data_IF_877881647135
#
_entry.id   IF_877881647135
#
_cell.length_a   1.000
_cell.length_b   1.000
_cell.length_c   1.000
_cell.angle_alpha   90.00
_cell.angle_beta   90.00
_cell.angle_gamma   90.00
#
_symmetry.space_group_name_H-M   'P 1'
#
loop_
_entity.id
_entity.type
_entity.pdbx_description
1 polymer ?
#
# COMPACT_ATOMS: atom_id res chain seq x y z
N UNK A 1 -4.61 24.20 21.12
CA UNK A 1 -2.90 24.92 20.16
C UNK A 1 -3.31 24.13 18.78
N UNK A 2 -2.96 22.67 18.84
CA UNK A 2 -2.96 22.28 17.99
C UNK A 2 -3.67 21.84 16.19
N UNK A 3 -5.49 22.07 16.79
CA UNK A 3 -6.41 21.94 16.26
C UNK A 3 -6.61 23.23 15.89
N UNK A 4 -6.58 24.43 16.81
CA UNK A 4 -6.10 25.74 15.79
C UNK A 4 -4.87 26.50 14.86
N UNK A 5 -3.96 25.98 14.79
CA UNK A 5 -2.95 25.85 14.01
C UNK A 5 -3.41 25.11 12.31
N UNK A 6 -3.95 24.04 12.82
CA UNK A 6 -4.77 23.24 11.67
C UNK A 6 -5.88 23.54 11.20
N UNK A 7 -6.57 24.67 11.90
CA UNK A 7 -7.82 25.37 10.88
C UNK A 7 -6.98 26.57 10.71
N UNK A 8 -5.61 27.25 11.00
CA UNK A 8 -5.61 28.22 10.02
C UNK A 8 -4.68 27.46 9.01
N UNK A 9 -3.81 26.72 9.30
CA UNK A 9 -3.39 26.55 7.95
C UNK A 9 -4.38 26.45 6.87
N UNK A 10 -5.40 25.37 7.00
CA UNK A 10 -6.23 25.37 6.17
C UNK A 10 -6.80 26.79 5.24
N UNK A 11 -6.83 28.05 6.13
CA UNK A 11 -7.30 28.98 5.97
C UNK A 11 -6.21 30.02 5.17
N UNK A 12 -5.06 29.52 5.13
CA UNK A 12 -4.18 30.24 4.39
C UNK A 12 -4.40 29.78 3.10
N UNK A 13 -4.41 28.79 2.19
CA UNK A 13 -4.63 28.44 0.96
C UNK A 13 -5.94 28.77 0.29
N UNK A 14 -5.50 29.86 -0.66
CA UNK A 14 -6.60 30.95 -1.62
C UNK A 14 -6.88 29.89 -2.61
N UNK A 15 -6.20 28.69 -2.93
CA UNK A 15 -6.60 27.60 -3.80
C UNK A 15 -7.97 26.92 -3.37
N UNK A 16 -8.94 27.09 -3.88
CA UNK A 16 -9.85 25.91 -3.52
C UNK A 16 -9.84 24.21 -3.97
N UNK A 17 -8.38 24.24 -4.23
CA UNK A 17 -7.99 22.23 -4.04
C UNK A 17 -7.46 21.91 -2.65
N UNK A 18 -8.04 20.95 -2.50
CA UNK A 18 -7.33 20.84 -1.15
C UNK A 18 -6.45 19.35 -1.59
N UNK A 19 -5.87 18.93 -0.81
CA UNK A 19 -4.92 17.68 -0.78
C UNK A 19 -5.44 16.71 0.15
N UNK A 20 -5.90 15.43 0.42
CA UNK A 20 -6.33 14.59 1.51
C UNK A 20 -5.48 13.43 1.02
N UNK A 21 -5.25 13.12 2.28
CA UNK A 21 -4.01 11.90 2.77
C UNK A 21 -5.09 10.93 3.44
N UNK A 22 -5.07 9.86 2.97
CA UNK A 22 -5.85 8.44 3.42
C UNK A 22 -5.20 7.04 3.63
N UNK A 23 -5.41 6.73 5.37
CA UNK A 23 -4.78 5.31 5.30
C UNK A 23 -6.00 4.16 5.16
N UNK A 24 -5.52 3.01 4.87
CA UNK A 24 -6.10 2.28 4.07
C UNK A 24 -5.83 0.80 4.24
N UNK A 25 -6.51 -0.14 5.09
CA UNK A 25 -6.25 -1.52 4.73
C UNK A 25 -6.67 -2.09 3.55
N UNK A 26 -6.89 -3.54 3.15
CA UNK A 26 -6.90 -4.45 2.38
C UNK A 26 -6.72 -5.60 2.13
N UNK A 27 -7.76 -6.66 1.74
CA UNK A 27 -7.17 -7.98 1.52
C UNK A 27 -7.22 -8.04 0.27
N UNK A 28 -6.00 -8.23 -0.04
CA UNK A 28 -5.56 -8.27 -1.78
C UNK A 28 -5.88 -9.36 -2.12
N UNK A 29 -6.66 -10.74 -1.62
CA UNK A 29 -6.67 -12.02 -2.58
C UNK A 29 -7.27 -11.56 -3.63
N UNK A 30 -8.24 -11.05 -3.95
CA UNK A 30 -9.03 -10.73 -5.49
C UNK A 30 -8.71 -9.76 -6.23
N UNK A 31 -7.46 -9.03 -5.80
CA UNK A 31 -7.11 -7.92 -6.21
C UNK A 31 -5.75 -8.42 -7.65
N UNK A 32 -5.79 -7.46 -8.75
CA UNK A 32 -4.44 -7.87 -9.68
C UNK A 32 -3.86 -6.25 -8.74
N UNK A 33 -3.74 -6.11 -7.81
CA UNK A 33 -2.42 -4.80 -7.06
C UNK A 33 -2.96 -4.10 -6.81
N UNK A 34 -2.38 -3.16 -6.34
CA UNK A 34 -2.26 -1.32 -6.05
C UNK A 34 -2.97 -1.13 -7.47
N UNK A 35 -2.10 -1.03 -8.40
CA UNK A 35 -1.85 -0.13 -9.72
C UNK A 35 -3.40 -0.24 -10.60
N UNK A 36 -3.73 0.72 -10.47
CA UNK A 36 -5.12 0.45 -11.83
C UNK A 36 -4.40 0.35 -13.18
N UNK A 37 -5.04 -0.62 -13.85
CA UNK A 37 -4.72 -1.38 -15.45
C UNK A 37 -5.79 -1.08 -16.50
N UNK A 38 -5.61 -0.82 -17.21
CA UNK A 38 -6.31 -0.84 -18.30
C UNK A 38 -6.85 -2.01 -19.23
N UNK A 39 -6.79 -3.06 -18.39
CA UNK A 39 -7.53 -4.54 -18.69
C UNK A 39 -7.94 -4.87 -17.71
N UNK A 40 -8.17 -4.41 -16.75
CA UNK A 40 -9.13 -4.77 -15.33
C UNK A 40 -9.56 -3.54 -14.49
N UNK A 41 -10.82 -3.89 -13.84
CA UNK A 41 -11.29 -2.93 -12.73
C UNK A 41 -10.07 -3.56 -11.59
N UNK A 42 -10.59 -4.47 -11.15
CA UNK A 42 -9.80 -5.80 -9.72
C UNK A 42 -8.50 -5.16 -9.41
N UNK A 43 -8.52 -3.54 -9.09
CA UNK A 43 -7.25 -3.23 -8.70
C UNK A 43 -8.08 -2.26 -7.38
N UNK A 44 -7.04 -1.72 -6.37
CA UNK A 44 -7.07 -1.34 -5.19
C UNK A 44 -7.36 0.37 -5.59
N UNK A 45 -6.37 0.62 -6.33
CA UNK A 45 -6.30 2.35 -7.00
C UNK A 45 -7.72 2.73 -7.66
N UNK A 46 -8.20 1.49 -8.38
CA UNK A 46 -8.95 1.80 -9.37
C UNK A 46 -10.75 2.01 -8.60
N UNK A 47 -10.42 1.17 -7.55
CA UNK A 47 -11.94 0.91 -6.56
C UNK A 47 -11.91 2.49 -5.86
N UNK A 48 -11.00 2.49 -5.57
CA UNK A 48 -11.44 4.01 -4.85
C UNK A 48 -11.18 5.57 -5.63
N UNK A 49 -10.68 5.24 -6.76
CA UNK A 49 -11.36 6.53 -8.24
C UNK A 49 -12.57 6.31 -8.53
N UNK A 50 -12.78 4.93 -8.63
CA UNK A 50 -14.45 5.06 -8.85
C UNK A 50 -15.27 5.84 -8.13
N UNK A 51 -15.36 6.09 -6.85
CA UNK A 51 -15.72 6.04 -5.60
C UNK A 51 -15.82 7.51 -5.20
N UNK A 52 -14.74 8.51 -5.62
CA UNK A 52 -13.61 9.43 -5.82
C UNK A 52 -14.79 10.63 -6.88
N UNK A 53 -14.90 9.67 -7.95
CA UNK A 53 -15.41 10.06 -9.41
C UNK A 53 -17.21 10.01 -8.75
N UNK A 54 -17.79 8.88 -8.70
CA UNK A 54 -19.19 9.05 -7.65
C UNK A 54 -19.60 10.01 -6.99
N UNK A 55 -18.43 10.27 -5.97
CA UNK A 55 -18.56 11.50 -4.79
C UNK A 55 -18.31 12.86 -5.51
N UNK A 56 -17.77 13.11 -6.48
CA UNK A 56 -17.57 14.21 -6.97
C UNK A 56 -17.91 14.67 -8.59
N UNK A 57 -18.08 13.46 -9.13
CA UNK A 57 -18.06 13.92 -11.17
C UNK A 57 -17.23 13.61 -11.31
N UNK A 58 -16.13 13.94 -11.05
CA UNK A 58 -14.44 14.61 -11.68
C UNK A 58 -13.62 13.23 -11.71
N UNK A 59 -12.97 13.04 -12.57
CA UNK A 59 -11.54 12.19 -12.46
C UNK A 59 -10.81 12.66 -11.89
N UNK A 60 -10.39 11.83 -10.70
CA UNK A 60 -9.49 12.28 -9.59
C UNK A 60 -8.62 10.99 -9.51
N UNK A 61 -7.27 11.52 -9.96
CA UNK A 61 -6.25 10.54 -9.84
C UNK A 61 -5.36 10.33 -8.31
N UNK A 62 -5.36 8.95 -7.87
CA UNK A 62 -4.69 8.32 -6.49
C UNK A 62 -3.65 7.96 -6.57
N UNK A 63 -2.65 8.70 -5.65
CA UNK A 63 -1.08 8.37 -5.47
C UNK A 63 -1.30 7.36 -3.97
N UNK A 64 -0.90 6.48 -4.74
CA UNK A 64 -0.28 4.99 -3.14
C UNK A 64 1.55 5.83 -3.21
N UNK A 65 1.01 5.00 -1.38
CA UNK A 65 2.78 5.33 -1.08
C UNK A 65 3.60 4.18 -1.86
N UNK A 66 3.06 2.96 -2.07
CA UNK A 66 3.62 2.42 -2.67
C UNK A 66 2.92 0.92 -3.52
N UNK A 67 3.24 0.45 -4.42
CA UNK A 67 2.68 -0.37 -5.69
C UNK A 67 2.76 -1.87 -4.77
N UNK A 68 1.63 -2.51 -3.87
CA UNK A 68 1.37 -3.75 -4.07
C UNK A 68 1.06 -4.87 -4.97
N UNK A 69 1.88 -6.11 -5.31
CA UNK A 69 1.60 -7.60 -6.12
C UNK A 69 0.25 -7.55 -6.20
N UNK A 70 -0.62 -8.48 -7.16
CA UNK A 70 -1.40 -8.80 -6.82
C UNK A 70 -1.40 -9.85 -6.04
N UNK A 71 -2.45 -10.08 -5.03
CA UNK A 71 -2.74 -10.69 -4.10
C UNK A 71 -2.26 -10.78 -2.47
N UNK A 72 -1.55 -9.01 -2.92
CA UNK A 72 -0.61 -9.00 -1.22
C UNK A 72 -1.78 -7.60 -0.71
N UNK A 73 -1.42 -8.18 0.61
CA UNK A 73 -2.17 -7.19 1.23
C UNK A 73 -1.67 -6.10 2.28
N UNK A 74 -2.80 -5.27 2.68
CA UNK A 74 -2.38 -3.94 3.40
C UNK A 74 -2.75 -4.19 4.52
N UNK A 75 -2.11 -3.38 5.73
CA UNK A 75 -2.92 -2.65 6.82
C UNK A 75 -3.02 -1.70 7.49
N UNK A 76 -1.85 -0.91 6.40
CA UNK A 76 -1.94 0.74 6.63
C UNK A 76 -0.67 1.26 5.23
N UNK A 77 -1.66 1.00 3.98
CA UNK A 77 -1.57 1.64 2.85
C UNK A 77 -1.99 3.17 2.81
N UNK A 78 -0.51 3.96 2.20
CA UNK A 78 -1.61 5.30 2.31
C UNK A 78 -1.54 6.02 1.39
N UNK A 79 -2.37 6.99 1.06
CA UNK A 79 -2.84 7.38 -0.51
C UNK A 79 -2.74 8.42 -0.30
N UNK A 80 -2.58 9.43 -0.98
CA UNK A 80 -3.13 10.91 -0.85
C UNK A 80 -3.78 11.27 -2.38
N UNK A 81 -4.61 12.35 -2.60
CA UNK A 81 -5.27 12.98 -3.76
C UNK A 81 -6.21 14.34 -3.83
N UNK A 82 -6.27 14.56 -4.72
CA UNK A 82 -6.42 15.96 -4.89
C UNK A 82 -8.05 16.49 -5.33
N UNK A 83 -8.90 17.41 -4.05
CA UNK A 83 -10.05 18.04 -4.82
C UNK A 83 -10.42 19.40 -4.86
N UNK A 84 -10.51 20.15 -6.11
CA UNK A 84 -11.09 21.27 -5.68
C UNK A 84 -12.00 21.29 -6.10
N UNK A 85 -12.65 21.76 -4.38
CA UNK A 85 -14.12 21.80 -4.04
C UNK A 85 -14.87 23.06 -4.49
N UNK A 86 -13.79 24.56 -5.23
CA UNK A 86 -14.05 25.89 -5.90
C UNK A 86 -14.85 25.11 -7.19
N UNK A 87 -14.07 24.27 -8.07
CA UNK A 87 -14.55 24.08 -9.29
C UNK A 87 -16.16 23.19 -9.10
N UNK A 88 -16.06 22.41 -8.33
CA UNK A 88 -16.89 21.60 -7.58
C UNK A 88 -18.65 22.27 -7.47
N UNK A 89 -18.44 23.23 -7.01
CA UNK A 89 -19.20 24.03 -5.96
C UNK A 89 -19.53 24.80 -7.44
N UNK A 90 -19.37 25.32 -8.34
CA UNK A 90 -19.22 26.13 -9.68
C UNK A 90 -20.09 25.19 -10.42
N UNK A 91 -19.57 24.44 -10.63
CA UNK A 91 -20.45 23.16 -11.91
C UNK A 91 -22.11 23.12 -11.33
N UNK A 92 -21.96 22.83 -10.27
CA UNK A 92 -23.38 22.64 -9.17
C UNK A 92 -24.38 23.16 -9.42
N UNK A 93 -23.76 24.96 -9.24
CA UNK A 93 -24.57 25.76 -9.21
C UNK A 93 -24.75 25.84 -10.71
N UNK A 94 -24.38 25.61 -11.94
CA UNK A 94 -24.38 25.88 -13.48
C UNK A 94 -25.71 24.28 -13.66
N UNK A 95 -25.94 23.41 -13.21
CA UNK A 95 -26.52 22.30 -12.98
C UNK A 95 -28.04 22.94 -12.78
N UNK A 96 -27.78 23.35 -11.68
CA UNK A 96 -28.68 23.87 -10.98
C UNK A 96 -29.57 24.74 -11.75
N UNK A 97 -28.67 25.75 -12.46
CA UNK A 97 -29.50 27.00 -13.10
C UNK A 97 -30.20 26.29 -14.44
N UNK A 98 -29.37 25.44 -15.16
CA UNK A 98 -29.85 24.56 -16.00
C UNK A 98 -31.45 24.34 -15.62
N UNK A 99 -31.29 23.31 -14.91
CA UNK A 99 -31.98 22.05 -14.63
C UNK A 99 -33.55 23.07 -13.98
N UNK A 100 -33.58 24.32 -13.33
CA UNK A 100 -34.43 25.69 -12.88
C UNK A 100 -35.24 25.62 -14.77
N UNK A 101 -34.59 25.98 -15.74
CA UNK A 101 -34.76 26.30 -16.87
C UNK A 101 -35.86 25.01 -17.57
N UNK A 102 -35.59 23.69 -17.33
CA UNK A 102 -36.17 22.72 -18.17
C UNK A 102 -37.38 21.76 -16.89
N UNK A 103 -38.92 22.43 -17.36
CA UNK A 103 -39.53 21.79 -16.68
C UNK A 103 -40.31 20.58 -17.28
N UNK A 104 -39.72 19.24 -16.62
CA UNK A 104 -40.53 17.45 -16.93
C UNK A 104 -38.94 17.26 -17.96
N UNK A 105 -38.41 16.08 -16.68
CA UNK A 105 -37.41 15.18 -17.67
C UNK A 105 -37.13 14.47 -15.93
N UNK A 106 -37.14 13.22 -15.96
CA UNK A 106 -36.90 12.01 -15.05
C UNK A 106 -35.59 11.72 -15.42
N UNK A 107 -34.53 12.89 -14.57
CA UNK A 107 -33.35 12.48 -14.30
C UNK A 107 -33.03 11.31 -13.11
N UNK A 108 -32.04 10.91 -13.37
CA UNK A 108 -30.99 10.12 -12.79
C UNK A 108 -30.68 11.25 -11.40
N UNK A 109 -31.31 10.69 -9.95
CA UNK A 109 -31.17 11.29 -8.57
C UNK A 109 -29.43 11.42 -8.28
N UNK A 110 -28.35 11.90 -9.16
CA UNK A 110 -27.32 11.87 -8.53
C UNK A 110 -27.40 12.71 -6.88
N UNK A 111 -27.03 12.02 -6.51
CA UNK A 111 -26.95 12.18 -4.63
C UNK A 111 -26.32 14.21 -4.43
N UNK A 112 -26.63 14.61 -4.42
CA UNK A 112 -26.54 16.30 -4.41
C UNK A 112 -24.82 15.80 -3.68
N UNK A 113 -23.88 16.13 -4.56
CA UNK A 113 -22.80 16.67 -3.67
C UNK A 113 -22.71 18.06 -2.81
N UNK A 114 -23.92 18.66 -1.79
CA UNK A 114 -24.02 19.17 -1.08
C UNK A 114 -22.80 20.16 -0.51
N UNK A 115 -22.04 20.64 -1.10
CA UNK A 115 -20.73 21.97 -0.55
C UNK A 115 -19.25 20.47 -0.42
N UNK A 116 -18.52 21.41 0.25
CA UNK A 116 -16.67 20.91 0.63
C UNK A 116 -17.63 19.76 2.12
N UNK A 117 -16.71 18.75 1.80
CA UNK A 117 -16.65 17.86 3.07
C UNK A 117 -15.81 17.71 3.82
N UNK A 118 -16.06 17.22 5.12
CA UNK A 118 -15.19 17.47 6.22
C UNK A 118 -14.05 15.97 5.78
N UNK A 119 -12.85 15.74 6.48
CA UNK A 119 -12.44 14.37 6.54
C UNK A 119 -12.66 13.38 6.40
N UNK A 120 -13.41 13.79 7.66
CA UNK A 120 -14.64 12.33 8.56
C UNK A 120 -15.69 12.05 7.51
N UNK A 121 -16.23 13.03 6.67
CA UNK A 121 -16.92 12.91 5.73
C UNK A 121 -16.68 12.18 4.32
N UNK A 122 -15.55 12.77 4.32
CA UNK A 122 -14.87 11.61 2.45
C UNK A 122 -14.74 10.58 2.92
N UNK A 123 -14.03 9.75 4.13
CA UNK A 123 -13.61 8.73 4.76
C UNK A 123 -15.50 8.07 5.08
N UNK A 124 -16.27 8.41 5.22
CA UNK A 124 -17.57 7.59 5.90
C UNK A 124 -17.96 7.42 4.39
N UNK A 125 -18.34 8.54 3.55
CA UNK A 125 -18.58 7.96 2.25
C UNK A 125 -17.70 6.97 1.35
N UNK A 126 -16.47 7.23 1.63
CA UNK A 126 -15.31 5.97 0.77
C UNK A 126 -15.97 4.85 1.07
N UNK A 127 -16.45 4.53 2.42
CA UNK A 127 -16.49 3.51 3.13
C UNK A 127 -17.56 2.72 3.18
N UNK A 128 -18.54 3.73 2.89
CA UNK A 128 -20.27 3.44 2.31
C UNK A 128 -19.98 2.47 1.02
N UNK A 129 -19.12 2.61 -0.16
CA UNK A 129 -19.11 2.02 -1.56
C UNK A 129 -18.04 1.46 -1.72
N UNK A 130 -17.00 1.09 -0.68
CA UNK A 130 -15.99 0.42 -0.96
C UNK A 130 -16.23 -1.39 -0.47
N UNK A 131 -16.08 -1.76 -1.52
CA UNK A 131 -16.16 -3.64 -1.16
C UNK A 131 -15.66 -3.81 0.56
N UNK A 132 -16.21 -4.68 0.82
CA UNK A 132 -15.84 -5.57 2.11
C UNK A 132 -14.72 -5.41 2.60
N UNK A 133 -13.90 -6.09 1.45
CA UNK A 133 -12.20 -6.10 1.67
C UNK A 133 -10.81 -5.09 1.35
N UNK A 134 -12.15 -3.94 1.40
CA UNK A 134 -11.23 -2.72 1.32
C UNK A 134 -11.88 -1.91 2.42
N UNK A 135 -10.62 -1.01 3.37
CA UNK A 135 -11.24 -0.18 4.08
C UNK A 135 -10.58 1.25 4.08
N UNK A 136 -11.05 2.81 4.44
CA UNK A 136 -10.39 3.70 4.69
C UNK A 136 -10.17 3.58 6.24
N UNK A 137 -9.25 3.34 7.06
CA UNK A 137 -9.40 3.70 8.36
C UNK A 137 -8.82 5.08 8.89
N UNK A 138 -8.41 6.37 8.48
CA UNK A 138 -8.35 7.56 8.29
C UNK A 138 -8.32 8.35 7.02
N UNK A 139 -8.57 9.78 7.27
CA UNK A 139 -8.69 10.71 6.55
C UNK A 139 -8.01 11.85 6.99
N UNK A 140 -7.58 12.64 6.49
CA UNK A 140 -6.67 13.74 6.75
C UNK A 140 -6.54 14.81 5.49
N UNK A 141 -6.63 16.20 6.31
CA UNK A 141 -5.94 17.37 5.09
C UNK A 141 -4.16 17.01 5.55
N UNK A 142 -4.03 17.05 3.87
CA UNK A 142 -2.14 17.16 4.46
C UNK A 142 -1.68 18.51 3.51
N UNK A 143 -0.19 18.99 3.46
CA UNK A 143 0.17 19.97 3.18
C UNK A 143 0.06 19.63 1.41
N UNK A 144 -0.17 20.73 1.10
CA UNK A 144 -0.08 21.07 -0.35
C UNK A 144 0.84 20.36 -1.54
N UNK A 145 1.97 20.33 -1.48
CA UNK A 145 3.22 19.43 -1.35
C UNK A 145 3.72 18.39 -1.02
N UNK A 146 2.55 17.35 -0.19
CA UNK A 146 2.88 15.76 0.30
C UNK A 146 2.38 14.83 -1.04
N UNK A 147 3.18 14.16 -1.03
CA UNK A 147 2.91 12.79 -2.01
C UNK A 147 3.15 11.37 -1.18
N UNK A 148 2.53 10.94 -1.51
CA UNK A 148 2.02 9.42 -0.18
C UNK A 148 3.51 8.86 -1.03
N UNK A 149 3.62 9.09 -1.95
CA UNK A 149 5.13 8.12 -2.44
C UNK A 149 6.74 8.59 -2.00
N UNK A 150 6.53 9.81 -2.39
CA UNK A 150 7.91 10.84 -2.71
C UNK A 150 8.46 11.26 -1.12
N UNK A 151 7.04 11.73 -0.05
CA UNK A 151 7.30 12.17 0.98
C UNK A 151 7.87 10.76 2.40
N UNK A 152 7.17 9.86 1.37
CA UNK A 152 7.52 8.40 2.27
C UNK A 152 9.16 8.28 2.93
N UNK A 153 9.56 7.76 3.94
CA UNK A 153 11.09 7.83 4.38
C UNK A 153 11.13 6.43 5.01
N UNK A 154 9.74 5.99 5.23
CA UNK A 154 10.22 4.49 5.67
C UNK A 154 8.63 3.64 5.40
N UNK A 155 9.09 2.64 5.25
CA UNK A 155 7.66 1.23 5.17
C UNK A 155 8.32 0.16 5.70
N UNK A 156 7.27 -0.71 6.55
CA UNK A 156 7.29 -2.01 6.90
C UNK A 156 6.51 -2.40 6.82
N UNK A 157 7.22 -3.74 6.26
CA UNK A 157 6.52 -5.18 5.60
C UNK A 157 6.48 -6.19 6.55
N UNK A 158 5.11 -6.77 6.84
CA UNK A 158 5.47 -8.26 7.58
C UNK A 158 4.83 -9.41 6.19
N UNK A 159 6.01 -10.45 6.60
CA UNK A 159 5.58 -11.44 5.88
C UNK A 159 5.17 -12.90 6.95
N UNK A 160 4.51 -13.42 6.51
CA UNK A 160 3.22 -14.52 7.30
C UNK A 160 3.63 -15.76 6.98
N UNK A 161 4.22 -16.45 7.89
CA UNK A 161 4.22 -18.04 7.45
C UNK A 161 3.63 -18.90 8.67
N UNK A 162 3.21 -19.98 8.10
CA UNK A 162 2.59 -21.25 8.93
C UNK A 162 3.27 -22.59 8.54
N UNK A 163 4.33 -22.70 9.81
CA UNK A 163 5.33 -24.12 9.68
C UNK A 163 4.71 -24.99 10.23
N UNK A 164 3.37 -25.44 10.73
CA UNK A 164 2.87 -26.51 11.02
C UNK A 164 2.66 -27.42 9.63
N UNK A 165 1.83 -28.91 10.27
CA UNK A 165 2.09 -29.75 9.97
C UNK A 165 0.85 -29.84 8.87
N UNK A 166 -0.51 -28.88 9.96
CA UNK A 166 -1.52 -29.00 9.70
C UNK A 166 -2.30 -27.87 8.97
N UNK A 167 -2.66 -27.65 7.66
CA UNK A 167 -3.20 -26.71 6.86
C UNK A 167 -4.45 -25.88 7.59
N UNK A 168 -4.29 -24.91 7.98
CA UNK A 168 -5.37 -24.03 8.38
C UNK A 168 -5.80 -23.31 7.14
N UNK A 169 -7.42 -23.86 7.20
CA UNK A 169 -8.09 -23.12 5.61
C UNK A 169 -8.92 -22.33 6.13
N UNK A 170 -8.64 -21.96 7.28
CA UNK A 170 -9.37 -19.76 7.59
C UNK A 170 -8.24 -19.06 7.27
N UNK A 171 -7.22 -19.09 7.75
CA UNK A 171 -6.19 -18.35 7.24
C UNK A 171 -5.25 -18.38 5.78
N UNK A 172 -5.69 -19.75 4.90
CA UNK A 172 -4.74 -20.37 3.81
C UNK A 172 -4.32 -18.66 3.05
N UNK A 173 -5.45 -17.79 2.85
CA UNK A 173 -5.40 -16.67 2.06
C UNK A 173 -4.22 -15.43 3.11
N UNK A 174 -4.04 -15.55 4.45
CA UNK A 174 -3.08 -14.54 5.35
C UNK A 174 -1.99 -15.08 5.17
N UNK A 175 -1.58 -16.65 5.21
CA UNK A 175 -0.28 -17.07 5.59
C UNK A 175 -0.05 -18.05 4.05
N UNK A 176 1.55 -18.23 4.21
CA UNK A 176 2.45 -19.12 3.11
C UNK A 176 2.06 -20.01 4.68
N UNK A 177 1.85 -21.66 4.02
CA UNK A 177 1.57 -22.61 4.60
C UNK A 177 2.96 -23.41 4.00
N UNK A 178 3.74 -23.50 5.16
CA UNK A 178 5.33 -24.46 4.70
C UNK A 178 4.79 -25.93 4.58
N UNK A 179 4.25 -26.35 5.81
CA UNK A 179 4.25 -27.58 5.86
C UNK A 179 5.45 -28.71 6.83
N UNK A 180 6.22 -27.46 7.25
CA UNK A 180 7.37 -27.72 7.59
C UNK A 180 8.20 -26.86 8.87
N UNK A 181 8.89 -27.41 9.61
CA UNK A 181 9.87 -26.02 10.43
C UNK A 181 10.99 -25.82 9.72
N UNK A 182 11.18 -24.53 10.74
CA UNK A 182 12.18 -23.62 9.82
C UNK A 182 13.46 -24.06 11.05
N UNK A 183 14.41 -23.99 10.51
CA UNK A 183 16.22 -23.72 11.37
C UNK A 183 15.74 -21.59 11.25
N UNK A 184 14.59 -20.95 12.35
CA UNK A 184 15.07 -19.58 12.98
C UNK A 184 16.17 -18.74 12.99
N UNK A 185 16.88 -19.60 13.70
CA UNK A 185 18.18 -18.98 14.13
C UNK A 185 18.84 -18.76 12.68
N UNK A 186 19.20 -20.03 12.48
CA UNK A 186 19.67 -19.94 10.62
C UNK A 186 19.42 -18.27 9.97
N UNK A 187 18.01 -18.49 9.84
CA UNK A 187 17.09 -17.40 9.35
C UNK A 187 17.45 -16.07 9.72
N UNK A 188 17.64 -16.24 10.90
CA UNK A 188 17.74 -14.86 11.88
C UNK A 188 19.59 -14.36 11.16
N UNK A 189 20.24 -15.19 11.39
CA UNK A 189 21.83 -15.05 11.33
C UNK A 189 21.56 -14.51 9.51
N UNK A 190 21.30 -15.27 8.61
CA UNK A 190 21.14 -14.66 7.10
C UNK A 190 20.64 -13.02 6.92
N UNK A 191 19.54 -12.95 7.76
CA UNK A 191 18.66 -11.64 7.94
C UNK A 191 19.53 -10.96 8.21
N UNK A 192 20.48 -11.20 9.21
CA UNK A 192 21.48 -9.49 9.88
C UNK A 192 22.08 -9.28 8.34
N UNK A 193 22.59 -10.04 7.44
CA UNK A 193 23.17 -9.94 6.19
C UNK A 193 22.77 -8.86 5.36
N UNK A 194 21.26 -9.10 5.36
CA UNK A 194 20.45 -8.04 4.81
C UNK A 194 20.64 -6.75 5.13
N UNK A 195 20.88 -6.21 6.47
CA UNK A 195 20.90 -5.03 6.73
C UNK A 195 21.58 -4.29 6.53
N UNK A 196 21.24 -3.19 6.76
CA UNK A 196 22.50 -2.30 5.49
C UNK A 196 22.00 -1.44 4.62
N UNK A 197 23.03 -1.14 3.76
CA UNK A 197 22.72 -0.60 2.88
C UNK A 197 23.35 -0.96 1.70
N UNK A 198 22.64 -1.73 1.30
CA UNK A 198 23.58 -2.66 -0.35
C UNK A 198 22.77 -2.28 -1.65
N UNK A 199 23.35 -2.97 -2.45
CA UNK A 199 22.41 -3.04 -3.97
C UNK A 199 21.69 -4.54 -3.92
N UNK A 200 20.53 -4.22 -3.64
CA UNK A 200 19.51 -5.32 -4.08
C UNK A 200 19.31 -6.23 -5.58
N UNK A 201 20.06 -5.58 -6.75
CA UNK A 201 19.66 -5.94 -7.70
C UNK A 201 19.02 -7.34 -7.61
N UNK A 202 19.75 -8.69 -6.88
CA UNK A 202 19.45 -9.69 -7.08
C UNK A 202 18.48 -10.23 -6.31
N UNK A 203 17.71 -9.07 -5.42
CA UNK A 203 16.15 -8.99 -4.82
C UNK A 203 15.27 -8.76 -5.57
N UNK A 204 15.51 -7.83 -6.96
CA UNK A 204 14.06 -7.49 -7.95
C UNK A 204 14.22 -8.39 -8.67
N UNK A 205 12.41 -8.08 -8.99
CA UNK A 205 11.55 -8.90 -9.72
C UNK A 205 11.14 -8.36 -10.86
N UNK A 206 12.04 -6.66 -11.21
CA UNK A 206 11.96 -6.03 -12.53
C UNK A 206 13.22 -6.53 -12.84
N UNK A 207 13.73 -7.18 -14.39
CA UNK A 207 15.11 -7.61 -14.76
C UNK A 207 15.27 -6.34 -15.39
N UNK A 208 14.33 -5.20 -15.85
CA UNK A 208 14.73 -4.30 -16.74
C UNK A 208 14.85 -2.75 -15.95
N UNK A 209 14.92 -3.02 -14.63
CA UNK A 209 15.30 -1.85 -13.62
C UNK A 209 16.19 -1.15 -14.25
N UNK A 210 15.52 0.21 -14.76
CA UNK A 210 16.78 1.64 -14.99
C UNK A 210 17.25 2.13 -13.92
N UNK A 211 16.39 2.74 -12.80
CA UNK A 211 16.52 2.99 -11.39
C UNK A 211 17.92 2.37 -10.80
N UNK A 212 18.18 3.22 -9.63
CA UNK A 212 19.08 2.37 -8.72
C UNK A 212 18.76 1.64 -8.04
N UNK A 213 19.20 0.13 -7.81
CA UNK A 213 18.77 -0.70 -6.75
C UNK A 213 19.61 -0.99 -5.17
N UNK A 214 19.78 0.52 -5.72
CA UNK A 214 20.48 0.36 -3.95
C UNK A 214 18.85 0.95 -3.26
N UNK A 215 19.10 -0.08 -1.79
CA UNK A 215 18.26 0.47 -0.75
C UNK A 215 18.76 0.20 0.86
N UNK A 216 18.03 0.45 1.72
CA UNK A 216 18.84 0.62 3.63
C UNK A 216 17.56 0.31 3.65
N UNK A 217 18.02 -1.37 4.20
CA UNK A 217 16.79 -2.11 4.97
C UNK A 217 17.61 -2.09 6.62
N UNK A 218 16.56 -1.17 7.16
CA UNK A 218 17.04 -0.70 8.49
C UNK A 218 17.30 -2.00 9.81
N UNK A 219 15.92 -2.71 9.63
CA UNK A 219 16.14 -4.35 10.70
C UNK A 219 15.33 -5.22 9.74
N UNK A 220 15.35 -6.38 10.16
CA UNK A 220 14.55 -7.66 10.10
C UNK A 220 13.94 -8.12 11.28
N UNK A 221 12.80 -8.11 11.60
CA UNK A 221 12.29 -8.78 12.79
C UNK A 221 11.87 -10.05 12.69
N UNK A 222 11.85 -10.66 13.66
CA UNK A 222 11.23 -12.69 13.52
C UNK A 222 10.15 -12.38 14.98
N UNK A 223 9.19 -12.76 14.75
CA UNK A 223 8.22 -13.03 15.87
C UNK A 223 7.31 -13.98 15.48
N UNK A 224 8.07 -15.41 16.48
CA UNK A 224 7.59 -16.67 16.63
C UNK A 224 5.85 -16.78 17.87
N UNK A 225 4.98 -17.30 17.56
CA UNK A 225 4.45 -17.86 18.07
C UNK A 225 3.90 -19.36 17.21
N UNK A 226 4.09 -20.46 18.36
CA UNK A 226 4.04 -21.39 18.11
C UNK A 226 4.51 -22.32 16.77
N UNK A 227 3.53 -22.47 15.60
CA UNK A 227 4.08 -23.09 14.24
C UNK A 227 3.91 -21.59 13.23
N UNK A 228 3.41 -20.49 13.79
CA UNK A 228 3.30 -19.26 12.97
C UNK A 228 4.75 -18.67 13.24
N UNK A 229 4.95 -17.62 12.22
CA UNK A 229 6.30 -17.06 11.98
C UNK A 229 5.98 -15.60 10.94
N UNK A 230 5.92 -14.29 11.63
CA UNK A 230 6.32 -13.53 11.03
C UNK A 230 7.42 -12.79 11.20
N UNK A 231 7.94 -12.24 9.84
CA UNK A 231 8.98 -11.41 9.86
C UNK A 231 8.87 -9.83 8.69
N UNK A 232 9.37 -9.38 9.99
CA UNK A 232 9.12 -7.86 9.49
C UNK A 232 10.57 -7.20 8.98
N UNK A 233 9.93 -6.52 7.69
CA UNK A 233 11.39 -5.43 7.09
C UNK A 233 10.99 -4.60 7.08
N UNK A 234 11.72 -3.29 7.46
CA UNK A 234 11.95 -2.29 7.44
C UNK A 234 12.60 -1.73 6.86
N UNK A 235 12.63 -0.59 5.78
CA UNK A 235 13.43 -0.39 5.41
C UNK A 235 12.92 0.83 4.37
N UNK A 236 13.82 2.21 4.15
CA UNK A 236 13.44 3.54 3.44
C UNK A 236 12.72 3.27 2.07
N UNK A 237 12.35 2.30 1.01
CA UNK A 237 11.72 1.31 0.11
C UNK A 237 12.46 0.03 -0.17
N UNK A 238 11.48 -0.29 -1.16
CA UNK A 238 11.68 -2.05 -1.60
C UNK A 238 11.44 -1.57 -2.89
N UNK A 239 11.94 -3.01 -3.69
CA UNK A 239 12.22 -3.13 -5.44
C UNK A 239 10.78 -3.96 -5.50
N UNK A 240 10.43 -3.81 -7.10
CA UNK A 240 9.39 -5.06 -7.17
C UNK A 240 9.99 -6.33 -6.84
N UNK A 241 8.69 -7.12 -5.90
CA UNK A 241 8.62 -8.46 -5.42
C UNK A 241 10.28 -8.04 -4.01
N UNK A 242 10.89 -7.38 -3.99
CA UNK A 242 11.66 -7.90 -3.30
C UNK A 242 11.13 -8.37 -2.12
N UNK A 243 10.70 -8.31 -1.32
CA UNK A 243 10.56 -8.49 0.48
C UNK A 243 10.11 -10.05 0.16
N UNK A 244 9.22 -10.63 -0.99
CA UNK A 244 8.82 -11.69 -1.24
C UNK A 244 10.37 -12.60 -1.78
N UNK A 245 11.32 -12.28 -2.61
CA UNK A 245 12.45 -12.83 -3.09
C UNK A 245 13.54 -13.08 -1.32
N UNK A 246 13.18 -11.93 -0.71
CA UNK A 246 13.98 -12.14 0.17
C UNK A 246 13.32 -13.30 1.23
N UNK A 247 12.29 -12.59 1.55
CA UNK A 247 11.76 -14.27 2.09
C UNK A 247 11.87 -15.81 2.03
N UNK A 248 11.55 -15.89 0.42
CA UNK A 248 11.95 -17.32 0.14
C UNK A 248 12.94 -17.75 -0.01
N UNK A 249 14.29 -16.65 0.03
CA UNK A 249 15.99 -17.00 0.16
C UNK A 249 16.06 -17.27 1.44
N UNK A 250 15.21 -16.49 2.58
CA UNK A 250 15.63 -17.00 3.97
C UNK A 250 15.06 -18.49 4.27
N UNK A 251 13.87 -19.06 3.73
CA UNK A 251 13.06 -20.17 3.68
C UNK A 251 14.24 -21.04 3.18
N UNK A 252 15.17 -21.11 1.84
CA UNK A 252 16.02 -21.80 1.62
C UNK A 252 16.92 -22.02 2.72
N UNK A 253 17.46 -20.77 3.52
CA UNK A 253 18.19 -21.00 4.84
C UNK A 253 17.68 -21.71 5.50
N UNK A 254 16.61 -21.90 6.19
CA UNK A 254 15.61 -22.20 7.36
C UNK A 254 15.71 -23.73 6.94
N UNK A 255 15.20 -24.00 5.61
CA UNK A 255 15.28 -25.18 5.10
C UNK A 255 16.74 -26.09 5.32
N UNK A 256 17.83 -25.50 5.50
CA UNK A 256 19.06 -26.04 5.13
C UNK A 256 19.62 -26.27 3.71
N UNK A 257 18.80 -25.66 3.08
CA UNK A 257 19.16 -25.81 1.37
C UNK A 257 20.47 -25.43 1.07
N UNK A 258 20.60 -23.82 1.98
CA UNK A 258 21.90 -23.18 2.28
C UNK A 258 22.54 -22.61 3.42
N UNK A 259 23.27 -22.34 3.11
CA UNK A 259 24.54 -21.68 4.85
C UNK A 259 23.71 -20.20 4.56
N UNK A 260 23.90 -19.16 6.03
CA UNK A 260 23.32 -18.33 5.91
C UNK A 260 24.69 -17.53 5.05
N UNK A 261 25.61 -17.49 5.22
CA UNK A 261 26.89 -16.93 4.14
C UNK A 261 26.91 -16.56 3.12
N UNK A 262 25.70 -17.37 2.44
CA UNK A 262 25.73 -17.64 0.64
C UNK A 262 24.94 -15.79 0.65
N UNK A 263 23.96 -15.50 1.34
CA UNK A 263 23.37 -13.68 1.45
C UNK A 263 24.55 -12.64 0.59
N UNK A 264 25.59 -13.02 1.18
CA UNK A 264 26.75 -12.07 1.11
C UNK A 264 26.95 -12.01 -0.78
N UNK A 265 26.81 -13.63 -1.18
CA UNK A 265 27.43 -14.12 -2.41
C UNK A 265 26.03 -13.25 -3.74
N UNK A 266 24.97 -13.92 -2.83
CA UNK A 266 23.66 -13.30 -3.58
C UNK A 266 23.58 -11.77 -4.16
N UNK A 267 24.00 -11.14 -2.79
CA UNK A 267 24.09 -9.52 -3.01
C UNK A 267 25.27 -8.87 -4.11
N UNK A 268 26.22 -9.85 -4.11
CA UNK A 268 27.86 -9.65 -4.75
C UNK A 268 27.58 -10.19 -5.96
N UNK A 269 26.80 -11.36 -6.42
CA UNK A 269 26.54 -11.65 -7.95
C UNK A 269 25.19 -10.69 -8.45
N UNK A 270 24.65 -9.85 -8.50
CA UNK A 270 23.45 -8.86 -9.12
C UNK A 270 23.25 -9.38 -9.77
N UNK A 271 22.48 -10.62 -9.78
CA UNK A 271 21.69 -11.37 -10.59
C UNK A 271 20.45 -11.62 -9.83
N UNK A 272 19.15 -11.95 -10.15
CA UNK A 272 17.71 -12.67 -9.79
C UNK A 272 18.18 -13.79 -9.59
N UNK A 273 18.65 -14.45 -10.73
CA UNK A 273 18.89 -16.07 -10.66
C UNK A 273 19.99 -16.31 -9.34
N UNK A 274 20.48 -16.06 -8.69
CA UNK A 274 21.46 -16.28 -7.62
C UNK A 274 20.42 -16.28 -6.20
N UNK A 275 19.34 -15.58 -6.22
CA UNK A 275 18.63 -14.96 -4.98
C UNK A 275 17.33 -16.67 -5.20
N UNK A 276 16.91 -16.85 -3.82
CA UNK A 276 15.64 -18.06 -3.86
C UNK A 276 14.63 -17.32 -4.96
N UNK A 277 13.42 -18.23 -4.84
CA UNK A 277 12.48 -17.95 -5.38
C UNK A 277 11.40 -16.93 -4.65
N UNK A 278 10.48 -16.08 -5.31
CA UNK A 278 9.54 -15.04 -4.75
C UNK A 278 8.83 -16.09 -4.09
N UNK A 279 8.68 -15.95 -2.68
CA UNK A 279 7.11 -16.59 -1.57
C UNK A 279 6.38 -15.93 -2.50
N UNK A 280 5.15 -17.04 -2.28
CA UNK A 280 3.35 -16.30 -2.61
C UNK A 280 2.87 -15.49 -1.96
N UNK A 281 2.20 -14.43 -2.67
CA UNK A 281 1.87 -13.31 -2.28
C UNK A 281 0.72 -13.10 -1.09
N UNK A 282 0.17 -14.18 -0.51
CA UNK A 282 -0.78 -14.49 0.29
C UNK A 282 -0.01 -13.95 1.94
N UNK A 283 0.64 -14.42 1.68
CA UNK A 283 1.90 -13.89 3.24
C UNK A 283 2.31 -12.81 3.63
N UNK A 284 2.21 -11.73 2.47
CA UNK A 284 3.04 -10.34 2.32
C UNK A 284 1.65 -9.10 2.44
N UNK A 285 2.12 -8.93 3.69
CA UNK A 285 1.01 -7.31 4.27
C UNK A 285 2.42 -6.30 4.18
N UNK A 286 1.66 -4.77 3.82
CA UNK A 286 2.40 -3.09 3.81
C UNK A 286 1.29 -3.14 5.23
N UNK A 287 2.72 -2.99 6.19
CA UNK A 287 2.36 -2.63 7.84
C UNK A 287 1.96 -1.26 7.89
N UNK A 288 2.90 -0.88 7.45
CA UNK A 288 3.43 0.76 7.74
C UNK A 288 4.03 1.54 6.77
N UNK A 289 3.51 2.61 7.01
CA UNK A 289 4.55 3.99 5.79
C UNK A 289 4.25 4.91 7.23
N UNK A 290 5.81 5.33 7.12
CA UNK A 290 6.76 6.23 8.01
C UNK A 290 6.60 7.74 7.17
N UNK A 291 6.34 8.63 7.36
CA UNK A 291 6.61 10.22 7.05
C UNK A 291 7.48 10.80 7.85
N UNK A 292 8.42 11.88 7.82
CA UNK A 292 8.98 13.17 8.53
C UNK A 292 7.77 13.69 9.07
N UNK A 293 7.52 13.95 10.19
CA UNK A 293 6.84 15.39 11.08
C UNK A 293 7.35 16.64 10.27
N UNK A 294 6.96 17.48 9.47
CA UNK A 294 7.48 18.80 9.52
C UNK A 294 6.49 19.46 9.94
#
# INVERSE_FOLDING_TARGET
LAEKLQRERAAETGAGIMNYKVVMAYDGSRYNGWQKQGNTDKTIQGKLEQILFKMTGEEIEVHGSGRTDAGVHARGQVANFHIDWKKLEVQEKRELEKNAGNQAGQGCKREKCGGKKTPDQIMEYINEYLPEDIAVLSCEVAPERFHSRLSAVRKTYCYQLEMGPKKDVFQRNYYYGLGERLDVSAMKAAAGLLTGTHDFKSFCGNKKMKKSTVRTIEKIEFEQSGSRLHIYFTGNGFLQQMVRILTGTLIEVGQGKCAPDKITRILDAQDRQAAGPSAPAQGLFLVNVGYEDK
#
